data_IF_783606218692
#
_entry.id   IF_783606218692
#
_cell.length_a   1.000
_cell.length_b   1.000
_cell.length_c   1.000
_cell.angle_alpha   90.00
_cell.angle_beta   90.00
_cell.angle_gamma   90.00
#
_symmetry.space_group_name_H-M   'P 1'
#
loop_
_entity.id
_entity.type
_entity.pdbx_description
1 polymer ?
#
# COMPACT_ATOMS: atom_id res chain seq x y z
N UNK A 1 21.44 13.86 -13.00
CA UNK A 1 19.83 13.14 -12.71
C UNK A 1 19.92 13.03 -12.03
N UNK A 2 18.53 12.86 -11.88
CA UNK A 2 17.44 12.90 -10.86
C UNK A 2 17.79 11.67 -9.82
N UNK A 3 17.89 10.94 -10.13
CA UNK A 3 18.35 9.87 -9.16
C UNK A 3 19.51 10.10 -8.49
N UNK A 4 20.35 10.78 -8.91
CA UNK A 4 21.75 10.51 -8.02
C UNK A 4 21.67 11.65 -7.16
N UNK A 5 20.50 12.46 -7.35
CA UNK A 5 20.47 13.36 -6.76
C UNK A 5 19.47 12.69 -5.69
N UNK A 6 18.83 11.99 -5.62
CA UNK A 6 17.64 11.23 -4.72
C UNK A 6 18.47 10.49 -3.85
N UNK A 7 19.35 10.13 -4.35
CA UNK A 7 20.32 8.44 -3.79
C UNK A 7 20.97 9.64 -2.38
N UNK A 8 21.76 10.55 -2.93
CA UNK A 8 22.41 11.52 -2.45
C UNK A 8 21.74 11.62 -1.09
N UNK A 9 20.20 12.03 -1.13
CA UNK A 9 19.13 12.30 0.06
C UNK A 9 19.11 11.14 0.41
N UNK A 10 19.25 9.89 0.17
CA UNK A 10 18.98 8.77 0.79
C UNK A 10 19.95 8.04 1.69
N UNK A 11 20.65 8.62 1.26
CA UNK A 11 22.11 8.31 1.63
C UNK A 11 22.99 8.55 2.82
N UNK A 12 22.06 9.85 3.24
CA UNK A 12 22.16 11.03 4.17
C UNK A 12 21.43 10.63 5.19
N UNK A 13 20.48 9.89 5.10
CA UNK A 13 19.48 9.36 6.24
C UNK A 13 19.38 8.31 7.33
N UNK A 14 19.42 8.41 8.31
CA UNK A 14 19.74 7.32 8.77
C UNK A 14 19.17 6.53 9.11
N UNK A 15 18.61 5.59 7.91
CA UNK A 15 17.43 4.72 7.72
C UNK A 15 17.94 3.75 6.47
N UNK A 16 17.47 2.56 5.87
CA UNK A 16 17.87 1.83 5.08
C UNK A 16 16.24 2.62 3.92
N UNK A 17 16.59 2.56 2.64
CA UNK A 17 15.89 2.73 1.69
C UNK A 17 15.57 2.27 0.57
N UNK A 18 14.56 2.08 -0.20
CA UNK A 18 14.61 1.52 -1.97
C UNK A 18 13.89 3.20 -2.57
N UNK A 19 13.82 3.24 -3.65
CA UNK A 19 12.80 4.18 -4.45
C UNK A 19 12.61 3.45 -5.61
N UNK A 20 11.25 3.64 -6.10
CA UNK A 20 11.16 3.15 -7.69
C UNK A 20 10.03 4.54 -8.25
N UNK A 21 10.80 4.82 -9.42
CA UNK A 21 9.84 6.06 -9.86
C UNK A 21 9.49 5.70 -11.31
N UNK A 22 8.91 5.17 -11.60
CA UNK A 22 8.28 4.97 -13.61
C UNK A 22 7.19 6.22 -14.14
N UNK A 23 7.77 6.57 -15.44
CA UNK A 23 6.77 7.40 -16.09
C UNK A 23 5.90 6.27 -16.40
N UNK A 24 4.55 6.54 -16.66
CA UNK A 24 3.08 5.59 -16.98
C UNK A 24 3.22 5.73 -18.41
N UNK A 25 3.37 6.91 -19.19
CA UNK A 25 3.40 6.57 -20.86
C UNK A 25 4.11 6.30 -21.12
N UNK A 26 5.54 6.13 -21.01
CA UNK A 26 6.53 5.54 -21.92
C UNK A 26 6.95 4.06 -20.86
N UNK A 27 6.85 4.01 -19.55
CA UNK A 27 7.06 2.64 -19.28
C UNK A 27 8.67 2.50 -18.59
N UNK A 28 9.60 3.93 -18.38
CA UNK A 28 10.67 3.72 -18.43
C UNK A 28 11.02 4.49 -16.83
N UNK A 29 11.86 3.82 -16.28
CA UNK A 29 12.60 4.25 -15.24
C UNK A 29 12.99 5.72 -14.83
N UNK A 30 12.52 6.18 -14.29
CA UNK A 30 12.82 7.75 -13.95
C UNK A 30 14.05 7.41 -12.95
N UNK A 31 13.62 6.73 -11.23
CA UNK A 31 14.70 6.17 -10.76
C UNK A 31 14.36 4.75 -10.38
N UNK A 32 15.39 4.28 -10.19
CA UNK A 32 15.69 3.06 -9.68
C UNK A 32 16.88 2.52 -8.92
N UNK A 33 16.64 2.44 -7.44
CA UNK A 33 17.20 2.60 -6.22
C UNK A 33 16.69 1.23 -5.28
N UNK A 34 17.34 0.21 -5.17
CA UNK A 34 16.94 -0.81 -5.06
C UNK A 34 15.34 -1.76 -4.61
N UNK A 35 15.03 -1.19 -5.94
CA UNK A 35 13.60 -1.55 -6.59
C UNK A 35 13.19 -2.89 -6.37
N UNK A 36 14.13 -3.95 -6.04
CA UNK A 36 13.92 -5.44 -6.30
C UNK A 36 13.95 -5.79 -4.72
N UNK A 37 14.37 -5.00 -4.01
CA UNK A 37 14.75 -4.91 -1.89
C UNK A 37 13.09 -5.61 -1.75
N UNK A 38 13.47 -7.22 -1.13
CA UNK A 38 12.18 -7.55 -0.36
C UNK A 38 12.37 -7.08 0.93
N UNK A 39 11.08 -5.98 1.25
CA UNK A 39 10.88 -5.62 2.52
C UNK A 39 9.75 -5.76 3.51
N UNK A 40 9.91 -5.56 4.43
CA UNK A 40 8.71 -5.92 5.62
C UNK A 40 7.50 -4.84 5.05
N UNK A 41 6.17 -5.21 4.82
CA UNK A 41 5.35 -4.21 3.85
C UNK A 41 4.58 -3.46 4.43
N UNK A 42 4.51 -3.31 6.17
CA UNK A 42 3.34 -2.91 6.63
C UNK A 42 2.33 -2.70 5.60
N UNK A 43 1.32 -1.77 5.99
CA UNK A 43 -0.19 -2.01 5.41
C UNK A 43 -0.17 -1.53 3.88
N UNK A 44 1.11 -1.61 3.29
CA UNK A 44 1.34 -1.61 1.77
C UNK A 44 0.84 -2.74 1.02
N UNK A 45 0.59 -3.69 1.84
CA UNK A 45 0.42 -5.26 1.36
C UNK A 45 -1.02 -5.07 0.84
N UNK A 46 -2.24 -4.30 1.59
CA UNK A 46 -3.39 -3.98 1.52
C UNK A 46 -4.01 -3.93 0.10
N UNK A 47 -3.15 -3.61 -0.85
CA UNK A 47 -3.44 -3.04 -2.51
C UNK A 47 -3.51 -4.58 -3.01
N UNK A 48 -2.85 -5.92 -2.51
CA UNK A 48 -2.58 -6.90 -2.91
C UNK A 48 -3.88 -7.48 -2.35
N UNK A 49 -4.03 -7.37 -1.28
CA UNK A 49 -5.44 -8.15 -0.13
C UNK A 49 -6.80 -7.04 -1.20
N UNK A 50 -6.75 -6.18 -1.41
CA UNK A 50 -7.94 -5.50 -2.61
C UNK A 50 -8.18 -6.23 -3.71
N UNK A 51 -6.97 -6.32 -4.56
CA UNK A 51 -6.91 -6.47 -6.11
C UNK A 51 -7.68 -8.10 -6.09
N UNK A 52 -6.93 -9.01 -4.91
CA UNK A 52 -7.45 -10.59 -4.91
C UNK A 52 -8.51 -10.65 -4.35
N UNK A 53 -9.49 -10.06 -3.45
CA UNK A 53 -10.72 -9.74 -3.50
C UNK A 53 -11.74 -9.75 -4.65
N UNK A 54 -11.73 -7.95 -5.20
CA UNK A 54 -11.90 -8.04 -6.14
C UNK A 54 -12.01 -8.79 -7.15
N UNK A 55 -10.95 -9.22 -7.47
CA UNK A 55 -10.85 -10.82 -8.89
C UNK A 55 -11.99 -11.48 -8.13
N UNK A 56 -12.01 -11.76 -6.98
CA UNK A 56 -12.61 -12.97 -6.38
C UNK A 56 -14.05 -12.70 -6.93
N UNK A 57 -14.78 -11.47 -6.62
CA UNK A 57 -16.08 -10.80 -7.06
C UNK A 57 -16.24 -11.05 -8.04
N UNK A 58 -14.95 -10.32 -9.36
CA UNK A 58 -15.06 -10.51 -10.67
C UNK A 58 -15.26 -12.17 -11.02
N UNK A 59 -15.01 -13.16 -10.67
CA UNK A 59 -15.02 -14.23 -10.50
C UNK A 59 -16.50 -14.92 -10.51
N UNK A 60 -16.94 -14.42 -9.45
CA UNK A 60 -18.39 -14.43 -8.87
C UNK A 60 -18.37 -15.48 -7.69
N UNK A 61 -16.84 -15.51 -6.91
CA UNK A 61 -17.16 -16.67 -6.09
C UNK A 61 -17.47 -15.84 -4.61
N UNK A 62 -17.11 -14.13 -4.54
CA UNK A 62 -17.79 -13.46 -3.59
C UNK A 62 -18.72 -12.13 -4.15
N UNK A 63 -19.45 -11.23 -3.08
CA UNK A 63 -20.28 -10.27 -3.43
C UNK A 63 -19.64 -9.05 -2.48
N UNK A 64 -19.44 -8.01 -3.39
CA UNK A 64 -19.24 -6.88 -2.34
C UNK A 64 -20.76 -6.47 -1.30
N UNK A 65 -21.57 -7.06 -1.59
CA UNK A 65 -22.76 -6.61 -0.32
C UNK A 65 -22.87 -7.59 0.54
N UNK A 66 -21.78 -8.77 0.39
CA UNK A 66 -21.85 -10.02 1.37
C UNK A 66 -21.76 -9.19 2.56
N UNK A 67 -22.22 -10.23 3.85
CA UNK A 67 -22.16 -9.70 5.08
C UNK A 67 -21.03 -10.19 5.33
N UNK A 68 -20.40 -10.11 6.47
CA UNK A 68 -19.37 -10.28 6.79
C UNK A 68 -19.14 -10.14 8.63
N UNK A 69 -19.58 -11.08 9.03
CA UNK A 69 -19.09 -11.10 10.65
C UNK A 69 -17.70 -10.17 11.46
N UNK A 70 -18.24 -9.33 12.17
CA UNK A 70 -16.32 -9.07 13.21
C UNK A 70 -16.40 -9.65 13.92
N UNK A 71 -15.63 -10.93 13.67
CA UNK A 71 -15.22 -12.15 14.30
C UNK A 71 -13.85 -11.61 15.62
N UNK A 72 -14.18 -12.01 16.56
CA UNK A 72 -13.60 -10.99 18.10
C UNK A 72 -11.79 -11.71 17.42
N UNK A 73 -11.79 -12.48 17.03
CA UNK A 73 -10.07 -13.01 16.67
C UNK A 73 -9.54 -11.94 15.61
N UNK A 74 -9.99 -11.28 14.79
CA UNK A 74 -9.85 -9.93 13.94
C UNK A 74 -9.55 -8.79 14.49
N UNK A 75 -10.00 -8.67 15.57
CA UNK A 75 -10.18 -7.08 16.41
C UNK A 75 -8.68 -7.05 16.58
N UNK A 76 -8.10 -5.89 16.16
CA UNK A 76 -6.87 -4.77 16.44
C UNK A 76 -7.14 -3.47 17.48
N UNK A 77 -6.50 -3.60 18.53
CA UNK A 77 -6.38 -2.46 19.28
C UNK A 77 -6.48 -0.91 18.35
N UNK A 78 -5.48 -0.92 17.80
CA UNK A 78 -5.46 0.80 16.59
C UNK A 78 -6.20 0.50 15.74
N UNK A 79 -7.66 -0.12 15.68
CA UNK A 79 -8.86 -0.06 14.66
C UNK A 79 -9.04 1.50 14.66
N UNK A 80 -9.35 1.91 13.52
CA UNK A 80 -10.39 3.50 13.51
C UNK A 80 -11.49 3.47 13.35
N UNK A 81 -11.99 2.56 12.57
CA UNK A 81 -13.76 2.39 12.33
C UNK A 81 -14.29 0.95 12.85
N UNK A 82 -13.77 -0.26 12.49
CA UNK A 82 -14.38 -1.49 12.98
C UNK A 82 -13.83 -1.34 14.99
N UNK A 83 -14.35 -0.80 15.61
CA UNK A 83 -14.35 -0.70 17.49
C UNK A 83 -15.54 -1.47 17.83
N UNK A 84 -15.18 -2.51 18.17
CA UNK A 84 -15.75 -3.08 19.20
C UNK A 84 -17.52 -3.19 19.98
N UNK A 85 -17.03 -1.30 20.23
CA UNK A 85 -18.03 -1.25 21.33
C UNK A 85 -19.41 -0.33 20.26
N UNK A 86 -19.03 -0.31 19.27
CA UNK A 86 -20.43 0.62 18.49
C UNK A 86 -20.61 -0.05 17.22
N UNK A 87 -19.79 -1.13 17.05
CA UNK A 87 -19.76 -2.02 16.04
C UNK A 87 -19.91 -3.96 15.89
N UNK A 88 -21.41 -4.17 16.17
CA UNK A 88 -21.56 -5.28 16.59
C UNK A 88 -21.81 -6.14 15.23
N UNK A 89 -22.75 -6.20 14.73
CA UNK A 89 -23.39 -6.64 13.37
C UNK A 89 -22.59 -6.91 11.99
N UNK A 90 -21.45 -6.92 12.23
CA UNK A 90 -20.74 -7.16 10.79
C UNK A 90 -20.76 -5.90 9.95
N UNK A 91 -20.01 -5.54 8.68
CA UNK A 91 -20.33 -5.10 7.96
C UNK A 91 -20.57 -5.50 6.31
N UNK A 92 -20.62 -4.86 5.20
CA UNK A 92 -20.15 -5.78 3.65
C UNK A 92 -18.71 -5.99 3.38
N UNK A 93 -18.72 -6.54 2.45
CA UNK A 93 -17.38 -6.95 1.83
C UNK A 93 -16.75 -5.41 1.47
N UNK A 94 -17.90 -4.58 0.69
CA UNK A 94 -17.60 -3.50 0.30
C UNK A 94 -17.07 -2.22 1.37
N UNK A 95 -17.53 -2.59 2.36
CA UNK A 95 -17.03 -1.78 4.11
C UNK A 95 -15.60 -1.76 4.67
N UNK A 96 -15.48 -3.20 4.21
CA UNK A 96 -13.97 -3.83 4.81
C UNK A 96 -13.09 -2.90 3.91
N UNK A 97 -13.23 -3.49 2.76
CA UNK A 97 -12.26 -2.59 1.32
C UNK A 97 -12.13 -1.91 1.19
N UNK A 98 -13.21 -1.01 1.23
CA UNK A 98 -13.28 0.58 1.85
C UNK A 98 -12.53 0.83 2.63
N UNK A 99 -12.75 0.35 4.04
CA UNK A 99 -11.85 1.34 5.48
C UNK A 99 -10.41 0.49 5.77
N UNK A 100 -9.99 -0.27 4.61
CA UNK A 100 -9.33 -0.99 4.59
C UNK A 100 -7.71 -0.42 4.16
N UNK A 101 -8.28 0.04 2.93
CA UNK A 101 -7.40 0.89 2.08
C UNK A 101 -7.64 2.74 2.63
N UNK A 102 -8.54 3.38 2.97
CA UNK A 102 -8.96 4.73 2.94
C UNK A 102 -8.34 4.85 4.25
N UNK A 103 -8.68 4.13 5.69
CA UNK A 103 -7.93 4.53 6.94
C UNK A 103 -7.48 3.64 7.51
N UNK A 104 -6.81 2.62 6.99
CA UNK A 104 -5.86 1.82 6.72
C UNK A 104 -6.60 0.80 8.78
N UNK A 105 -7.76 0.34 8.55
CA UNK A 105 -7.99 -0.18 9.63
C UNK A 105 -7.94 -1.51 9.78
N UNK A 106 -7.18 -1.93 10.40
CA UNK A 106 -6.57 -3.60 10.84
C UNK A 106 -7.38 -4.57 11.35
N UNK A 107 -8.64 -4.27 11.69
CA UNK A 107 -9.56 -5.40 11.63
C UNK A 107 -10.29 -5.22 10.88
N UNK A 108 -10.64 -4.34 9.92
CA UNK A 108 -11.19 -4.94 8.61
C UNK A 108 -10.35 -5.78 7.58
N UNK A 109 -8.87 -5.30 7.83
CA UNK A 109 -7.74 -6.28 7.19
C UNK A 109 -7.75 -7.50 7.42
N UNK A 110 -7.59 -8.00 9.16
CA UNK A 110 -7.92 -9.25 9.12
C UNK A 110 -8.95 -10.16 9.00
N UNK A 111 -9.83 -9.35 8.98
CA UNK A 111 -11.63 -10.06 8.32
C UNK A 111 -11.21 -9.86 6.25
N UNK A 112 -10.81 -9.45 5.86
CA UNK A 112 -10.54 -9.94 4.75
C UNK A 112 -9.14 -10.97 4.50
N UNK A 113 -8.40 -11.18 5.15
CA UNK A 113 -7.55 -12.20 5.11
C UNK A 113 -8.05 -13.10 5.54
N UNK A 114 -8.96 -13.32 6.72
CA UNK A 114 -9.16 -14.10 6.91
C UNK A 114 -10.41 -14.93 5.94
N UNK A 115 -10.82 -14.03 5.09
CA UNK A 115 -12.11 -14.73 4.57
C UNK A 115 -11.54 -15.27 3.33
N UNK A 116 -10.51 -14.56 3.06
CA UNK A 116 -9.40 -15.15 1.50
C UNK A 116 -8.64 -16.36 2.00
N UNK A 117 -8.01 -16.33 3.01
CA UNK A 117 -6.57 -17.37 3.39
C UNK A 117 -5.28 -16.25 2.68
N UNK A 118 -4.57 -16.73 3.46
CA UNK A 118 -2.79 -16.79 3.25
C UNK A 118 -2.33 -16.99 1.73
N UNK A 119 -2.76 -18.49 1.64
CA UNK A 119 -2.43 -19.34 0.62
C UNK A 119 -3.12 -18.99 -0.64
N UNK A 120 -4.40 -18.49 -0.37
CA UNK A 120 -4.97 -17.75 -1.98
C UNK A 120 -4.87 -16.72 -2.24
N UNK A 121 -4.51 -15.54 -1.36
CA UNK A 121 -3.51 -14.16 -1.59
C UNK A 121 -2.28 -14.25 -1.79
N UNK A 122 -1.44 -15.45 -1.73
CA UNK A 122 -0.08 -15.21 -2.58
C UNK A 122 -0.80 -16.13 -3.65
N UNK A 123 -1.06 -17.26 -3.95
CA UNK A 123 -1.03 -17.77 -4.92
C UNK A 123 -1.59 -16.54 -6.14
N UNK A 124 -2.74 -15.57 -5.93
CA UNK A 124 -2.89 -14.27 -6.61
C UNK A 124 -2.11 -13.61 -6.71
N UNK A 125 -1.05 -13.40 -5.97
CA UNK A 125 0.03 -12.66 -5.93
C UNK A 125 1.41 -12.81 -7.14
N UNK A 126 1.37 -14.32 -7.12
CA UNK A 126 2.28 -14.74 -7.75
C UNK A 126 1.92 -14.94 -9.28
N UNK A 127 0.28 -14.99 -9.72
CA UNK A 127 -0.05 -15.42 -10.65
C UNK A 127 -0.01 -13.93 -11.40
N UNK A 128 0.11 -13.01 -10.75
CA UNK A 128 -0.11 -11.65 -11.39
C UNK A 128 1.59 -11.41 -11.69
N UNK A 129 2.68 -11.68 -11.01
CA UNK A 129 3.82 -11.63 -11.58
C UNK A 129 4.38 -10.94 -9.80
N UNK A 130 4.12 -10.68 -8.74
CA UNK A 130 3.98 -10.11 -7.66
C UNK A 130 5.27 -11.35 -7.27
N UNK A 131 6.48 -11.30 -7.22
CA UNK A 131 7.32 -12.41 -6.75
C UNK A 131 8.21 -12.13 -5.68
N UNK A 132 7.97 -10.97 -4.90
CA UNK A 132 8.23 -10.59 -3.72
C UNK A 132 7.22 -10.02 -2.78
N UNK A 133 6.00 -10.19 -3.06
CA UNK A 133 5.00 -9.95 -2.05
C UNK A 133 4.27 -11.29 -1.64
N UNK A 134 4.31 -11.02 -0.35
CA UNK A 134 3.93 -12.64 0.34
C UNK A 134 3.35 -12.18 1.37
N UNK A 135 1.85 -12.55 2.09
CA UNK A 135 0.96 -12.36 3.36
C UNK A 135 1.27 -14.13 3.85
N UNK A 136 1.65 -13.60 5.25
CA UNK A 136 2.09 -14.92 5.90
C UNK A 136 1.47 -14.21 7.58
N UNK A 137 0.50 -13.44 7.87
CA UNK A 137 0.35 -12.96 9.04
C UNK A 137 -0.96 -12.03 8.46
N UNK A 138 -1.72 -11.95 10.15
CA UNK A 138 -2.52 -10.66 10.54
C UNK A 138 -1.86 -9.22 10.42
N UNK A 139 -2.71 -8.73 10.30
CA UNK A 139 -1.83 -7.10 11.31
C UNK A 139 -1.76 -7.12 12.55
N UNK A 140 -0.98 -6.54 12.83
CA UNK A 140 -0.82 -6.28 14.33
C UNK A 140 -0.26 -7.68 15.09
N UNK A 141 -0.26 -9.09 14.43
CA UNK A 141 0.29 -10.30 15.13
C UNK A 141 1.31 -10.70 15.57
N UNK A 142 1.41 -10.23 16.68
CA UNK A 142 3.11 -9.77 17.42
C UNK A 142 3.98 -11.02 17.48
N UNK A 143 2.82 -12.40 17.98
CA UNK A 143 3.56 -13.53 18.10
C UNK A 143 3.69 -14.64 16.94
N UNK A 144 3.72 -13.62 15.40
CA UNK A 144 3.80 -14.57 14.18
C UNK A 144 4.92 -13.79 13.70
N UNK A 145 5.27 -12.34 14.23
CA UNK A 145 6.84 -11.79 13.73
C UNK A 145 7.93 -12.76 14.92
N UNK A 146 7.28 -12.85 15.77
CA UNK A 146 8.60 -13.40 16.51
C UNK A 146 9.01 -14.44 16.17
N UNK A 147 7.67 -15.29 15.64
CA UNK A 147 7.74 -16.59 15.29
C UNK A 147 8.54 -16.70 13.40
N UNK A 148 9.06 -15.06 13.50
CA UNK A 148 9.89 -15.18 12.06
C UNK A 148 8.60 -15.25 11.06
N UNK A 149 7.04 -14.90 11.15
CA UNK A 149 6.47 -14.36 9.85
C UNK A 149 6.18 -13.15 9.81
N UNK A 150 6.21 -12.60 8.62
CA UNK A 150 5.72 -11.38 8.37
C UNK A 150 5.23 -11.01 6.81
N UNK A 151 4.42 -10.03 6.88
CA UNK A 151 4.25 -9.57 5.38
C UNK A 151 5.34 -8.79 4.64
N UNK A 152 5.53 -9.22 3.16
CA UNK A 152 5.90 -8.46 2.53
C UNK A 152 5.96 -8.02 0.80
N UNK A 153 6.94 -7.06 0.81
CA UNK A 153 6.49 -6.54 -0.94
C UNK A 153 7.94 -5.99 -1.64
N UNK A 154 8.05 -5.50 -2.38
CA UNK A 154 9.17 -4.64 -3.01
C UNK A 154 8.82 -3.10 -3.89
N UNK A 155 9.24 -2.50 -4.34
CA UNK A 155 9.38 -1.49 -4.39
C UNK A 155 8.47 -1.40 -5.91
N UNK A 156 9.19 -2.59 -6.14
CA UNK A 156 8.69 -3.19 -7.71
C UNK A 156 7.26 -4.13 -7.87
N UNK A 157 7.59 -4.37 -7.11
CA UNK A 157 5.99 -5.38 -6.97
C UNK A 157 4.67 -4.41 -6.59
N UNK A 158 5.24 -3.30 -5.94
CA UNK A 158 4.24 -2.46 -5.68
C UNK A 158 4.06 -1.61 -7.03
N UNK A 159 5.20 -0.85 -8.16
CA UNK A 159 4.97 -0.46 -9.16
C UNK A 159 3.99 -1.81 -10.10
N UNK A 160 4.08 -3.12 -10.02
CA UNK A 160 3.34 -3.37 -10.55
C UNK A 160 2.27 -3.83 -10.71
N UNK A 161 1.57 -4.01 -9.27
CA UNK A 161 0.42 -3.87 -9.60
C UNK A 161 -0.64 -2.44 -9.82
N UNK A 162 0.16 -1.42 -9.25
CA UNK A 162 -0.24 -0.09 -9.84
C UNK A 162 -0.71 0.11 -11.08
N UNK A 163 0.31 -0.38 -11.57
CA UNK A 163 0.62 -0.18 -13.21
C UNK A 163 -0.57 -0.71 -13.79
N UNK A 164 -0.58 -1.88 -13.41
CA UNK A 164 -2.13 -3.16 -14.29
C UNK A 164 -3.61 -2.55 -13.58
N UNK A 165 -3.33 -1.84 -12.56
CA UNK A 165 -4.77 -1.00 -12.06
C UNK A 165 -5.04 0.03 -12.44
N UNK A 166 -3.46 0.60 -13.72
CA UNK A 166 -3.61 2.11 -14.52
C UNK A 166 -4.33 1.64 -15.55
N UNK A 167 -3.38 0.17 -16.19
CA UNK A 167 -4.07 -0.19 -17.69
C UNK A 167 -4.82 -0.36 -17.93
N UNK A 168 -5.51 -1.10 -16.57
CA UNK A 168 -6.83 -1.88 -16.74
C UNK A 168 -6.55 -3.31 -17.43
N UNK A 169 -4.72 -3.74 -16.66
CA UNK A 169 -4.44 -5.40 -16.88
C UNK A 169 -4.90 -6.17 -15.95
N UNK A 170 -5.87 -5.64 -15.07
CA UNK A 170 -6.69 -6.70 -13.96
C UNK A 170 -7.86 -5.91 -13.81
N UNK A 171 -8.68 -6.97 -13.18
CA UNK A 171 -10.26 -6.48 -12.87
C UNK A 171 -11.05 -6.04 -14.25
N UNK A 172 -12.12 -6.20 -14.18
CA UNK A 172 -13.22 -5.55 -15.40
C UNK A 172 -13.26 -3.68 -14.96
N UNK A 173 -13.86 -3.29 -15.79
CA UNK A 173 -13.59 -1.62 -15.45
C UNK A 173 -14.33 -1.06 -13.89
N UNK A 174 -15.38 -1.58 -13.87
CA UNK A 174 -16.23 -1.46 -12.66
C UNK A 174 -15.75 -1.91 -11.34
N UNK A 175 -14.91 -2.68 -11.53
CA UNK A 175 -14.41 -3.18 -10.01
C UNK A 175 -12.93 -2.25 -9.55
N UNK A 176 -12.64 -2.30 -11.36
CA UNK A 176 -11.17 -1.48 -10.95
C UNK A 176 -11.79 0.28 -10.84
N UNK A 177 -12.65 0.82 -11.25
CA UNK A 177 -13.02 2.02 -10.69
C UNK A 177 -13.41 1.89 -9.20
N UNK A 178 -13.81 0.86 -8.66
CA UNK A 178 -13.74 0.49 -6.86
C UNK A 178 -12.54 0.42 -6.67
N UNK A 179 -11.57 -0.06 -7.43
CA UNK A 179 -10.12 0.26 -6.42
C UNK A 179 -9.88 1.41 -6.67
N UNK A 180 -9.38 2.16 -7.37
CA UNK A 180 -9.15 3.59 -7.52
C UNK A 180 -9.89 4.36 -7.02
N UNK A 181 -11.18 4.49 -6.74
CA UNK A 181 -12.13 5.29 -6.07
C UNK A 181 -11.46 5.53 -4.85
N UNK A 182 -11.63 3.71 -3.74
CA UNK A 182 -10.49 3.90 -2.25
C UNK A 182 -9.45 4.30 -2.52
N UNK A 183 -8.34 4.04 -3.58
CA UNK A 183 -7.11 4.43 -3.51
C UNK A 183 -7.10 5.77 -3.40
N UNK A 184 -7.58 6.58 -3.98
CA UNK A 184 -7.54 7.98 -4.51
C UNK A 184 -8.32 8.64 -2.95
N UNK A 185 -8.90 8.08 -2.18
CA UNK A 185 -9.64 8.73 -0.74
C UNK A 185 -8.86 8.11 0.58
N UNK A 186 -7.21 8.47 0.37
CA UNK A 186 -6.28 7.42 1.38
C UNK A 186 -6.20 8.82 2.44
N UNK A 187 -6.81 8.70 3.56
CA UNK A 187 -6.45 10.18 4.86
C UNK A 187 -5.33 10.33 5.31
N UNK A 188 -4.55 9.92 5.08
CA UNK A 188 -3.19 10.06 5.43
C UNK A 188 -2.34 10.85 5.01
N UNK A 189 -2.34 11.96 5.29
CA UNK A 189 -1.79 13.32 4.76
C UNK A 189 -0.02 13.45 4.87
N UNK A 190 0.54 12.49 5.48
CA UNK A 190 2.14 12.67 5.43
C UNK A 190 2.71 11.88 4.05
N UNK A 191 3.65 10.93 4.31
CA UNK A 191 4.59 10.23 3.41
C UNK A 191 4.69 11.25 1.70
N UNK A 192 4.14 10.77 0.83
CA UNK A 192 4.04 11.01 -0.47
C UNK A 192 3.65 12.42 -0.69
N UNK A 193 2.63 13.03 -0.18
CA UNK A 193 2.00 14.35 -0.26
C UNK A 193 2.70 15.38 0.88
N UNK A 194 3.46 14.85 1.27
CA UNK A 194 3.52 16.14 3.04
C UNK A 194 3.92 17.18 2.36
N UNK A 195 5.01 17.33 1.15
CA UNK A 195 5.62 18.57 0.71
C UNK A 195 5.18 18.89 -0.73
N UNK A 196 3.97 18.09 -0.81
CA UNK A 196 3.22 18.85 -2.44
C UNK A 196 2.56 20.11 -2.18
N UNK A 197 3.19 20.76 -3.12
CA UNK A 197 2.02 22.00 -3.14
C UNK A 197 0.99 22.14 -3.37
N UNK A 198 0.42 21.55 -4.93
CA UNK A 198 -0.60 21.98 -5.31
C UNK A 198 -1.61 20.48 -4.97
N UNK A 199 -3.28 20.68 -5.34
CA UNK A 199 -3.74 19.55 -5.66
C UNK A 199 -3.49 18.52 -6.30
N UNK A 200 -3.59 17.84 -5.98
CA UNK A 200 -3.38 16.57 -7.44
C UNK A 200 -3.60 15.23 -6.81
N UNK A 201 -4.31 14.72 -8.14
CA UNK A 201 -4.91 13.48 -7.70
C UNK A 201 -4.24 12.39 -7.52
N UNK A 202 -3.57 11.68 -6.30
CA UNK A 202 -2.99 10.29 -6.71
C UNK A 202 -3.94 9.32 -5.20
N UNK A 203 -3.29 7.88 -6.24
CA UNK A 203 -4.14 6.51 -5.96
C UNK A 203 -2.64 5.86 -5.62
N UNK A 204 -3.27 5.93 -4.36
CA UNK A 204 -2.13 5.38 -2.89
C UNK A 204 -2.26 4.72 -2.13
N UNK A 205 -1.27 3.86 -1.21
CA UNK A 205 -1.18 3.53 -0.03
C UNK A 205 -0.13 3.64 0.40
N UNK A 206 -0.36 4.37 2.30
CA UNK A 206 0.99 4.32 2.74
C UNK A 206 1.08 3.15 3.59
N UNK A 207 1.65 2.65 4.15
CA UNK A 207 2.17 1.96 5.49
C UNK A 207 3.15 1.98 6.47
N UNK A 208 3.16 2.00 7.92
CA UNK A 208 4.15 1.96 8.87
C UNK A 208 3.98 1.47 10.06
N UNK A 209 5.31 1.25 10.23
CA UNK A 209 5.56 -0.14 12.00
C UNK A 209 6.66 1.12 12.60
N UNK A 210 6.63 0.75 13.81
CA UNK A 210 7.90 1.33 14.14
C UNK A 210 9.55 0.85 13.54
N UNK A 211 10.22 2.13 13.03
CA UNK A 211 11.39 2.04 12.40
C UNK A 211 11.33 2.12 10.76
N UNK A 212 10.27 1.69 10.13
CA UNK A 212 10.05 1.93 8.98
C UNK A 212 8.81 2.54 8.35
N UNK A 213 8.73 3.74 7.58
CA UNK A 213 7.47 3.69 7.01
C UNK A 213 7.58 4.02 5.07
N UNK A 214 6.69 3.07 4.88
CA UNK A 214 6.66 3.13 3.33
C UNK A 214 5.23 3.67 2.42
N UNK A 215 5.45 4.51 1.72
CA UNK A 215 4.05 5.18 0.87
C UNK A 215 4.41 5.13 -0.94
N UNK A 216 3.41 4.04 -1.91
CA UNK A 216 3.54 3.94 -2.95
C UNK A 216 2.54 4.46 -3.42
N UNK A 217 2.17 4.92 -4.63
CA UNK A 217 0.91 5.49 -5.50
C UNK A 217 0.83 5.98 -7.03
N UNK A 218 0.44 6.32 -8.10
CA UNK A 218 0.26 6.82 -8.96
C UNK A 218 0.08 8.40 -8.62
N UNK A 219 1.06 9.06 -9.49
CA UNK A 219 0.24 10.59 -9.73
C UNK A 219 -0.05 10.88 -10.63
N UNK A 220 -1.48 11.70 -10.73
CA UNK A 220 -2.16 11.80 -11.99
C UNK A 220 -1.61 13.18 -12.47
N UNK A 221 -0.83 13.37 -13.21
CA UNK A 221 -0.26 14.94 -13.78
C UNK A 221 -0.57 14.69 -15.10
N UNK A 222 -1.07 15.59 -15.20
CA UNK A 222 -2.02 15.63 -16.63
C UNK A 222 -1.29 15.05 -18.10
N UNK A 223 0.08 15.38 -17.84
CA UNK A 223 0.46 14.86 -19.41
C UNK A 223 1.84 13.86 -18.60
N UNK A 224 2.14 13.85 -17.43
CA UNK A 224 2.94 13.16 -17.37
C UNK A 224 3.13 12.10 -15.79
N UNK A 225 1.75 10.90 -16.12
CA UNK A 225 1.12 10.19 -14.66
C UNK A 225 2.89 9.47 -14.42
N UNK A 226 2.82 9.31 -13.29
CA UNK A 226 3.89 8.66 -12.62
C UNK A 226 3.76 7.50 -11.82
N UNK A 227 4.11 6.30 -11.14
CA UNK A 227 4.10 5.88 -10.40
C UNK A 227 5.34 6.43 -9.07
N UNK A 228 5.45 6.28 -7.87
CA UNK A 228 6.46 6.46 -6.83
C UNK A 228 6.09 5.49 -5.56
N UNK A 229 7.20 5.03 -5.92
CA UNK A 229 7.35 4.31 -4.20
C UNK A 229 8.71 4.34 -3.46
N UNK A 230 8.33 4.70 -2.36
CA UNK A 230 9.39 4.94 -1.66
C UNK A 230 9.20 3.59 -0.23
N UNK A 231 10.35 3.50 0.40
CA UNK A 231 10.40 2.48 1.47
C UNK A 231 11.50 2.56 2.10
N UNK A 232 11.32 2.92 3.92
CA UNK A 232 12.16 2.67 4.51
C UNK A 232 12.34 2.13 5.63
N UNK A 233 13.28 1.53 6.21
CA UNK A 233 13.42 0.53 7.09
C UNK A 233 14.53 0.92 8.03
N UNK A 234 14.84 0.01 9.18
CA UNK A 234 15.78 -0.03 10.46
C UNK A 234 16.30 1.25 10.68
N UNK A 235 15.07 2.66 10.66
CA UNK A 235 15.22 4.14 10.81
C UNK A 235 15.50 4.40 12.54
N UNK A 236 15.36 5.43 12.54
CA UNK A 236 15.16 6.10 14.00
C UNK A 236 13.44 5.47 14.44
N UNK A 237 13.53 5.40 16.06
CA UNK A 237 12.02 5.19 16.85
C UNK A 237 11.23 6.03 16.21
N UNK A 238 9.70 5.58 16.76
CA UNK A 238 8.82 6.65 16.93
C UNK A 238 8.81 7.53 17.88
N UNK A 239 9.93 8.69 18.23
CA UNK A 239 9.73 9.59 18.89
C UNK A 239 9.58 10.84 19.35
N UNK A 240 7.89 10.53 18.03
CA UNK A 240 7.18 12.00 18.39
C UNK A 240 7.36 12.85 16.92
N UNK A 241 8.62 12.57 16.26
CA UNK A 241 8.68 12.75 14.97
C UNK A 241 9.18 11.96 14.10
N UNK A 242 8.14 12.26 12.90
CA UNK A 242 7.85 11.78 11.93
C UNK A 242 9.18 11.70 11.06
N UNK A 243 10.36 11.45 11.01
CA UNK A 243 11.60 11.17 10.56
C UNK A 243 11.40 10.77 8.86
N UNK A 244 10.96 9.57 9.11
CA UNK A 244 11.08 8.57 7.79
C UNK A 244 10.04 9.23 6.82
N UNK A 245 8.56 9.68 7.41
CA UNK A 245 7.75 10.73 6.72
C UNK A 245 8.10 11.56 6.09
N UNK A 246 9.07 12.45 6.44
CA UNK A 246 9.78 13.53 6.63
C UNK A 246 11.07 13.31 5.09
N UNK A 247 11.72 12.04 5.30
CA UNK A 247 12.41 11.99 4.03
C UNK A 247 11.55 11.43 3.02
N UNK A 248 10.41 10.52 3.33
CA UNK A 248 9.65 10.30 1.74
C UNK A 248 8.97 11.45 1.33
N UNK A 249 8.46 12.46 2.24
CA UNK A 249 8.11 13.93 1.46
C UNK A 249 8.93 14.60 1.06
N UNK A 250 10.06 14.67 1.53
CA UNK A 250 11.54 15.21 0.16
C UNK A 250 11.51 14.24 -0.54
N UNK A 251 12.19 13.20 -0.97
CA UNK A 251 11.87 12.76 -2.16
C UNK A 251 10.88 12.81 -3.13
N UNK A 252 9.87 12.47 -2.60
CA UNK A 252 8.27 13.12 -3.68
C UNK A 252 8.42 14.03 -3.84
N UNK A 253 8.39 15.38 -3.04
CA UNK A 253 9.03 16.41 -3.82
C UNK A 253 9.79 17.10 -4.96
N UNK A 254 10.81 16.36 -4.59
CA UNK A 254 12.08 16.20 -5.80
C UNK A 254 11.83 15.63 -6.91
N UNK A 255 10.90 14.72 -6.73
CA UNK A 255 10.30 13.71 -8.25
C UNK A 255 9.47 14.90 -8.67
N UNK A 256 8.09 15.11 -7.47
CA UNK A 256 6.53 15.94 -8.31
C UNK A 256 7.67 17.58 -9.06
N UNK A 257 8.79 18.05 -8.41
CA UNK A 257 9.23 19.16 -9.10
C UNK A 257 9.86 18.81 -10.67
N UNK A 258 10.69 17.79 -10.37
CA UNK A 258 11.18 17.00 -11.91
C UNK A 258 10.12 16.85 -12.70
N UNK A 259 9.08 16.58 -12.59
CA UNK A 259 8.33 15.83 -13.25
C UNK A 259 7.47 16.85 -13.73
N UNK A 260 6.90 17.80 -13.00
CA UNK A 260 6.24 19.09 -13.29
C UNK A 260 7.02 20.04 -14.34
#
# INVERSE_FOLDING_TARGET
MIANQLKAVMDAFPAKSALYCVDLKSGDPIAAIGEETKVVSASTIKVMILCCALQDVMDGKLSLNQLLPLAKENFCDDTNVFVPEYRTDGATLWEHLYWMIVSSDNTATNTVISLLGYDHINVYCRSIGLTESEVQRKMLDFAAIEAGRNNYTSPRDQYRIYKMLYHGEILNEELRAVAIDMLSRSRYFGGLLRYIPDPVEVWRKPGGLDHLDHDAGIFLLKDKPYFLGIFTWDGPALDGEDHQQKLIGQLSRMVYDYMK
#
